data_IF_274030777855
#
_entry.id   IF_274030777855
#
_cell.length_a   1.000
_cell.length_b   1.000
_cell.length_c   1.000
_cell.angle_alpha   90.00
_cell.angle_beta   90.00
_cell.angle_gamma   90.00
#
_symmetry.space_group_name_H-M   'P 1'
#
loop_
_entity.id
_entity.type
_entity.pdbx_description
1 polymer ?
#
# COMPACT_ATOMS: atom_id res chain seq x y z
N UNK A 1 -0.77 10.81 -7.28
CA UNK A 1 0.53 10.97 -6.89
C UNK A 1 1.98 12.13 -7.81
N UNK A 2 1.86 13.15 -8.14
CA UNK A 2 2.70 13.46 -8.78
C UNK A 2 3.88 13.42 -7.74
N UNK A 3 4.99 12.54 -7.92
CA UNK A 3 6.25 12.54 -6.87
C UNK A 3 7.04 12.81 -7.73
N UNK A 4 7.04 13.39 -9.29
CA UNK A 4 7.97 13.89 -9.91
C UNK A 4 8.30 12.56 -11.08
N UNK A 5 9.58 12.92 -11.99
CA UNK A 5 9.39 11.98 -12.94
C UNK A 5 10.36 10.51 -12.61
N UNK A 6 10.94 11.02 -11.30
CA UNK A 6 11.92 9.54 -10.32
C UNK A 6 10.53 8.92 -9.34
N UNK A 7 10.05 9.67 -8.97
CA UNK A 7 8.91 9.28 -7.49
C UNK A 7 8.35 8.25 -7.57
N UNK A 8 8.47 7.28 -6.78
CA UNK A 8 8.06 5.81 -6.31
C UNK A 8 7.10 5.53 -5.70
N UNK A 9 6.13 5.30 -5.86
CA UNK A 9 4.90 4.13 -5.05
C UNK A 9 5.12 2.74 -4.84
N UNK A 10 5.30 2.63 -3.02
CA UNK A 10 4.92 1.24 -2.72
C UNK A 10 4.18 0.11 -3.28
N UNK A 11 2.47 1.23 -2.94
CA UNK A 11 1.41 0.91 -3.20
C UNK A 11 1.66 -0.22 -4.86
N UNK A 12 2.19 0.65 -5.87
CA UNK A 12 2.12 0.18 -7.13
C UNK A 12 2.85 -0.44 -7.39
N UNK A 13 3.99 -0.39 -6.50
CA UNK A 13 5.01 -1.43 -6.60
C UNK A 13 4.59 -3.12 -6.13
N UNK A 14 3.35 -3.35 -5.41
CA UNK A 14 2.76 -4.48 -4.64
C UNK A 14 2.03 -4.98 -5.78
N UNK A 15 1.37 -3.98 -6.71
CA UNK A 15 0.54 -4.06 -7.22
C UNK A 15 1.26 -5.20 -8.63
N UNK A 16 2.21 -4.57 -9.08
CA UNK A 16 3.33 -5.19 -10.06
C UNK A 16 3.83 -6.57 -9.55
N UNK A 17 3.80 -7.06 -8.03
CA UNK A 17 4.23 -7.80 -7.49
C UNK A 17 3.58 -9.06 -8.09
N UNK A 18 1.70 -8.72 -7.97
CA UNK A 18 0.99 -9.18 -7.89
C UNK A 18 0.70 -9.65 -9.13
N UNK A 19 0.62 -8.79 -10.31
CA UNK A 19 0.84 -9.20 -11.72
C UNK A 19 1.75 -9.98 -12.19
N UNK A 20 2.97 -9.87 -11.52
CA UNK A 20 3.42 -10.99 -12.21
C UNK A 20 3.43 -12.27 -12.04
N UNK A 21 3.04 -12.71 -10.51
CA UNK A 21 2.39 -13.59 -10.10
C UNK A 21 1.46 -14.50 -11.14
N UNK A 22 0.51 -13.74 -11.75
CA UNK A 22 -0.68 -13.98 -12.69
C UNK A 22 0.05 -14.25 -13.74
N UNK A 23 1.04 -13.21 -14.59
CA UNK A 23 1.55 -13.37 -15.75
C UNK A 23 2.40 -14.37 -15.82
N UNK A 24 3.26 -14.75 -14.70
CA UNK A 24 3.86 -15.79 -14.90
C UNK A 24 2.96 -17.63 -14.92
N UNK A 25 1.86 -17.61 -14.48
CA UNK A 25 1.32 -18.81 -14.81
C UNK A 25 1.22 -18.46 -16.10
N UNK A 26 0.36 -17.94 -16.64
CA UNK A 26 0.12 -17.74 -18.17
C UNK A 26 1.34 -17.78 -18.84
N UNK A 27 2.66 -17.02 -18.81
CA UNK A 27 3.89 -17.83 -19.28
C UNK A 27 4.33 -18.74 -19.29
N UNK A 28 3.81 -19.73 -18.13
CA UNK A 28 4.38 -21.30 -18.23
C UNK A 28 3.24 -22.23 -18.59
N UNK A 29 1.96 -22.07 -18.83
CA UNK A 29 0.78 -22.82 -19.49
C UNK A 29 0.92 -22.48 -20.83
N UNK A 30 2.02 -21.32 -21.57
CA UNK A 30 1.96 -20.90 -22.77
C UNK A 30 3.48 -21.81 -23.12
N UNK A 31 4.06 -22.52 -22.32
CA UNK A 31 5.37 -22.85 -22.46
C UNK A 31 6.81 -21.47 -22.96
N UNK A 32 6.10 -20.59 -22.26
CA UNK A 32 6.94 -19.30 -22.63
C UNK A 32 7.78 -19.11 -21.69
N UNK A 33 8.82 -19.87 -22.01
CA UNK A 33 10.01 -20.01 -20.33
C UNK A 33 10.98 -18.65 -20.47
N UNK A 34 11.08 -18.31 -21.54
CA UNK A 34 11.79 -16.85 -21.79
C UNK A 34 11.12 -15.69 -20.62
N UNK A 35 10.12 -15.43 -20.86
CA UNK A 35 9.06 -14.50 -20.40
C UNK A 35 8.95 -14.82 -18.83
N UNK A 36 8.94 -16.03 -18.80
CA UNK A 36 8.70 -16.54 -16.99
C UNK A 36 10.13 -16.03 -16.66
N UNK A 37 10.85 -16.82 -16.75
CA UNK A 37 12.13 -15.96 -16.14
C UNK A 37 12.34 -14.62 -16.61
N UNK A 38 12.09 -13.68 -17.41
CA UNK A 38 12.47 -12.26 -17.44
C UNK A 38 11.53 -11.67 -16.37
N UNK A 39 9.96 -12.23 -15.81
CA UNK A 39 9.08 -12.12 -14.89
C UNK A 39 10.07 -12.05 -12.94
N UNK A 40 10.64 -13.48 -13.19
CA UNK A 40 11.60 -13.77 -11.94
C UNK A 40 12.72 -12.62 -11.74
N UNK A 41 13.77 -12.18 -12.86
CA UNK A 41 14.25 -11.39 -12.98
C UNK A 41 13.93 -9.86 -12.35
N UNK A 42 12.42 -9.56 -12.85
CA UNK A 42 11.76 -7.99 -12.81
C UNK A 42 11.53 -8.27 -10.55
N UNK A 43 11.14 -9.33 -10.47
CA UNK A 43 10.68 -9.76 -9.32
C UNK A 43 11.57 -9.55 -8.23
N UNK A 44 12.70 -10.09 -8.45
CA UNK A 44 13.69 -9.98 -7.82
C UNK A 44 14.43 -8.96 -7.15
N UNK A 45 14.24 -7.55 -8.39
CA UNK A 45 14.71 -6.41 -8.30
C UNK A 45 13.34 -6.24 -7.45
N UNK A 46 12.21 -6.02 -7.60
CA UNK A 46 11.22 -5.41 -6.91
C UNK A 46 11.43 -6.09 -4.90
N UNK A 47 11.50 -6.89 -5.08
CA UNK A 47 11.78 -7.96 -4.03
C UNK A 47 12.49 -6.80 -2.93
N UNK A 48 13.72 -6.73 -3.79
CA UNK A 48 15.10 -5.92 -2.85
C UNK A 48 14.50 -4.31 -2.81
N UNK A 49 13.93 -3.81 -3.23
CA UNK A 49 13.67 -1.97 -2.99
C UNK A 49 12.09 -2.03 -2.32
N UNK A 50 11.38 -3.37 -2.15
CA UNK A 50 10.02 -3.33 -1.44
C UNK A 50 10.68 -3.83 -0.09
N UNK A 51 11.32 -4.81 -0.09
CA UNK A 51 12.26 -4.96 1.63
C UNK A 51 12.51 -3.51 2.49
N UNK A 52 13.00 -2.68 1.51
CA UNK A 52 13.60 -1.52 2.43
C UNK A 52 12.17 -0.32 2.52
N UNK A 53 11.20 -0.89 1.84
CA UNK A 53 10.47 0.24 2.12
C UNK A 53 9.13 -0.10 3.92
N UNK A 54 9.82 -1.17 4.30
CA UNK A 54 9.19 -1.51 5.64
C UNK A 54 9.70 -0.42 6.67
N UNK A 55 8.95 -0.18 7.46
CA UNK A 55 9.11 0.91 8.15
C UNK A 55 8.23 0.31 10.07
N UNK A 56 9.52 -0.01 10.54
CA UNK A 56 8.58 -0.65 12.31
C UNK A 56 7.27 -1.87 12.22
N UNK A 57 6.23 -1.00 11.51
CA UNK A 57 4.96 -1.89 11.58
C UNK A 57 4.17 -1.42 10.56
N UNK A 58 4.82 -0.69 9.57
CA UNK A 58 4.18 -0.52 8.18
C UNK A 58 4.61 -0.36 7.08
N UNK A 59 4.08 -0.21 6.18
CA UNK A 59 5.27 0.10 4.40
C UNK A 59 4.91 1.76 4.64
N UNK A 60 5.53 1.74 4.01
CA UNK A 60 6.16 3.76 3.53
C UNK A 60 4.84 3.59 2.22
N UNK A 61 4.88 5.26 1.93
CA UNK A 61 3.48 5.27 1.01
C UNK A 61 4.35 4.98 -0.13
N UNK A 62 5.64 5.61 -0.26
CA UNK A 62 6.89 6.32 -1.25
C UNK A 62 8.32 6.86 -0.97
N UNK A 63 8.56 7.00 -1.98
CA UNK A 63 9.60 8.58 -2.50
C UNK A 63 9.57 9.21 -3.53
N UNK A 64 9.94 10.26 -3.10
CA UNK A 64 9.75 11.71 -3.96
C UNK A 64 11.08 11.53 -5.21
N UNK A 65 11.00 12.37 -6.17
CA UNK A 65 12.16 12.63 -6.60
C UNK A 65 13.64 12.74 -6.01
N UNK A 66 13.19 13.75 -5.28
CA UNK A 66 14.36 13.84 -4.52
C UNK A 66 14.55 12.95 -3.12
N UNK A 67 14.35 11.67 -3.14
CA UNK A 67 14.72 10.57 -2.20
C UNK A 67 14.07 11.25 -0.83
N UNK A 68 13.06 11.66 -0.75
CA UNK A 68 12.42 12.15 0.41
C UNK A 68 11.34 10.76 0.81
N UNK A 69 11.42 10.21 2.18
CA UNK A 69 10.29 9.28 2.20
C UNK A 69 8.94 10.05 2.29
N UNK A 70 7.74 9.17 1.83
CA UNK A 70 6.70 9.46 2.33
C UNK A 70 5.69 8.67 3.06
N UNK A 71 5.19 8.66 4.40
CA UNK A 71 4.39 7.76 4.96
C UNK A 71 5.13 6.90 5.79
N UNK A 72 6.43 7.68 6.44
CA UNK A 72 6.87 7.17 7.84
C UNK A 72 6.48 7.28 9.47
N UNK A 73 6.49 6.36 10.36
CA UNK A 73 6.01 6.27 11.41
C UNK A 73 6.30 7.71 11.67
N UNK A 74 7.30 8.07 11.75
CA UNK A 74 7.76 9.67 12.38
C UNK A 74 6.99 10.50 11.56
N UNK A 75 6.35 10.81 10.85
CA UNK A 75 5.89 11.76 10.10
C UNK A 75 5.10 11.98 10.80
N UNK A 76 4.45 14.03 10.95
CA UNK A 76 3.76 14.39 11.64
C UNK A 76 2.33 14.68 10.92
N UNK A 77 2.38 14.64 9.91
CA UNK A 77 1.33 13.99 8.54
C UNK A 77 1.32 12.87 7.79
N UNK A 78 0.45 12.15 7.64
CA UNK A 78 0.32 11.49 6.39
C UNK A 78 1.48 10.14 6.96
N UNK A 79 1.33 9.92 8.25
CA UNK A 79 2.27 8.92 9.02
C UNK A 79 1.71 7.40 7.94
N UNK A 80 0.43 7.25 8.11
CA UNK A 80 0.16 6.23 7.66
C UNK A 80 -0.77 6.01 6.94
N UNK A 81 -0.58 5.13 5.53
CA UNK A 81 -1.54 4.79 4.69
C UNK A 81 -2.16 3.68 4.34
N UNK A 82 -3.33 3.63 3.80
CA UNK A 82 -4.31 2.13 3.51
C UNK A 82 -3.27 1.45 2.59
N UNK A 83 -3.68 1.61 1.23
CA UNK A 83 -3.30 1.18 0.28
C UNK A 83 -1.72 0.40 0.22
N UNK A 84 -0.70 0.67 0.64
CA UNK A 84 0.24 -0.12 0.17
C UNK A 84 0.49 -1.53 1.84
N UNK A 85 -0.32 -0.99 2.53
CA UNK A 85 -0.80 -2.52 3.99
C UNK A 85 -1.65 -3.42 3.59
N UNK A 86 -2.56 -2.85 2.97
CA UNK A 86 -3.48 -4.03 2.18
C UNK A 86 -2.97 -4.97 1.06
N UNK A 87 -1.95 -4.08 0.02
CA UNK A 87 -1.78 -4.58 -1.14
C UNK A 87 -0.40 -5.19 -1.00
N UNK A 88 0.45 -5.02 0.34
CA UNK A 88 1.30 -6.25 0.56
C UNK A 88 0.88 -7.27 1.00
N UNK A 89 -0.12 -7.65 1.21
CA UNK A 89 -1.02 -9.16 1.95
C UNK A 89 -1.72 -9.59 0.48
N UNK A 90 -2.32 -8.64 0.13
CA UNK A 90 -3.16 -9.00 -1.39
C UNK A 90 -1.81 -9.72 -2.16
N UNK A 91 -1.02 -8.82 -2.82
CA UNK A 91 0.33 -9.04 -3.26
C UNK A 91 0.97 -10.60 -2.73
N UNK A 92 0.87 -10.90 -1.64
CA UNK A 92 1.40 -12.18 -0.87
C UNK A 92 2.96 -11.60 -0.83
N UNK A 93 3.74 -10.41 -0.98
CA UNK A 93 4.79 -10.26 -0.55
C UNK A 93 5.20 -10.08 0.90
N UNK A 94 4.21 -9.41 2.31
CA UNK A 94 4.69 -9.36 3.17
C UNK A 94 4.50 -10.87 3.69
N UNK A 95 5.63 -11.02 4.63
CA UNK A 95 5.72 -12.07 5.43
C UNK A 95 4.64 -11.94 6.43
N UNK A 96 4.01 -13.42 7.08
CA UNK A 96 2.99 -13.52 8.23
C UNK A 96 2.94 -12.28 8.86
N UNK A 97 4.49 -12.26 9.64
CA UNK A 97 4.45 -11.67 10.52
C UNK A 97 4.26 -9.61 10.10
N UNK A 98 5.00 -9.28 9.24
CA UNK A 98 4.93 -8.20 8.89
C UNK A 98 3.28 -7.50 8.39
N UNK A 99 2.55 -8.38 7.80
CA UNK A 99 1.51 -8.38 7.12
C UNK A 99 -0.06 -8.65 8.45
N UNK A 100 0.56 -9.09 9.93
CA UNK A 100 -0.30 -8.98 11.02
C UNK A 100 -0.21 -7.64 11.69
N UNK A 101 1.26 -7.34 11.69
CA UNK A 101 1.44 -5.90 11.88
C UNK A 101 0.79 -4.72 11.14
N UNK A 102 0.70 -4.81 10.39
CA UNK A 102 0.57 -3.16 9.36
C UNK A 102 -1.02 -3.64 9.05
N UNK A 103 -1.84 -4.41 9.18
CA UNK A 103 -3.22 -4.55 9.31
C UNK A 103 -3.67 -3.96 10.65
N UNK A 104 -3.15 -4.28 12.25
CA UNK A 104 -3.07 -4.35 12.69
C UNK A 104 -3.22 -2.70 13.24
N UNK A 105 -2.18 -2.26 12.54
CA UNK A 105 -1.61 -0.38 12.39
C UNK A 105 -3.02 0.41 11.89
N UNK A 106 -3.23 -0.44 10.36
CA UNK A 106 -4.30 -0.26 9.79
C UNK A 106 -5.87 0.18 10.81
N UNK A 107 -6.04 -1.19 11.53
CA UNK A 107 -7.10 -1.20 12.37
C UNK A 107 -6.90 0.08 13.46
N UNK A 108 -5.30 -0.13 14.06
CA UNK A 108 -5.44 1.41 15.31
C UNK A 108 -5.39 2.58 14.50
N UNK A 109 -5.31 3.07 13.71
CA UNK A 109 -5.14 4.12 13.36
C UNK A 109 -6.01 5.09 11.98
N UNK A 110 -6.39 4.06 11.44
CA UNK A 110 -7.33 4.42 10.29
C UNK A 110 -8.47 4.18 9.92
N UNK A 111 -9.06 2.77 11.20
CA UNK A 111 -10.71 2.30 11.29
C UNK A 111 -11.31 3.66 11.82
N UNK A 112 -12.53 4.02 11.58
CA UNK A 112 -13.60 4.49 11.82
C UNK A 112 -14.85 3.89 12.13
N UNK A 113 -15.92 4.52 12.02
CA UNK A 113 -17.42 3.86 12.56
C UNK A 113 -17.71 3.66 11.13
N UNK A 114 -16.88 4.63 10.00
CA UNK A 114 -18.05 4.85 8.67
C UNK A 114 -16.81 4.11 7.67
N UNK A 115 -15.91 3.54 7.97
CA UNK A 115 -14.92 2.58 6.96
C UNK A 115 -13.54 3.17 7.60
N UNK A 116 -12.39 3.02 7.01
CA UNK A 116 -10.92 3.14 6.55
C UNK A 116 -10.70 3.92 6.42
N UNK A 117 -9.76 5.56 6.69
CA UNK A 117 -9.48 6.60 5.97
C UNK A 117 -8.27 6.05 5.14
N UNK A 118 -8.26 6.58 3.80
CA UNK A 118 -7.28 6.12 3.46
C UNK A 118 -5.58 6.43 3.52
N UNK A 119 -5.70 7.61 4.72
CA UNK A 119 -4.33 7.96 5.45
C UNK A 119 -4.61 9.05 6.71
N UNK A 120 -4.15 8.36 7.44
CA UNK A 120 -3.72 9.74 8.78
C UNK A 120 -2.65 9.89 8.90
N UNK A 121 -2.12 10.87 10.33
CA UNK A 121 -3.19 12.07 9.72
C UNK A 121 -3.20 12.63 8.71
N UNK A 122 -4.34 13.69 8.58
CA UNK A 122 -4.65 14.37 7.18
C UNK A 122 -3.58 15.58 7.30
N UNK A 123 -3.28 15.99 5.99
CA UNK A 123 -2.63 17.16 5.43
C UNK A 123 -3.25 18.30 6.38
N UNK A 124 -2.96 19.10 7.22
CA UNK A 124 -2.94 20.45 7.76
C UNK A 124 -2.36 21.43 7.76
N UNK A 125 -0.68 21.22 7.08
CA UNK A 125 0.07 22.35 6.79
C UNK A 125 0.73 22.73 6.04
N UNK A 126 0.57 24.27 4.99
CA UNK A 126 1.16 24.23 3.93
C UNK A 126 2.25 24.12 4.12
N UNK A 127 2.93 22.63 3.21
CA UNK A 127 4.64 22.90 2.78
C UNK A 127 5.10 21.66 2.15
N UNK A 128 3.88 20.76 1.92
CA UNK A 128 4.44 19.47 0.77
C UNK A 128 4.65 20.17 -0.65
N UNK A 129 5.78 20.89 -1.00
CA UNK A 129 5.43 20.80 -2.71
C UNK A 129 4.89 19.71 -3.20
N UNK A 130 3.77 20.65 -3.91
CA UNK A 130 3.11 19.50 -4.94
C UNK A 130 2.19 18.76 -4.73
N UNK A 131 2.12 18.11 -3.19
CA UNK A 131 1.03 16.76 -3.18
C UNK A 131 -0.77 17.73 -2.96
N UNK A 132 -1.44 16.90 -4.52
CA UNK A 132 -2.47 17.55 -4.90
C UNK A 132 -3.56 17.18 -3.36
N UNK A 133 -3.20 16.67 -2.76
CA UNK A 133 -3.81 16.29 -1.37
C UNK A 133 -4.41 17.57 -0.78
N UNK A 134 -2.97 18.44 -0.62
CA UNK A 134 -3.32 19.74 0.11
C UNK A 134 -4.16 20.48 -0.33
N UNK A 135 -4.60 20.42 -1.40
CA UNK A 135 -5.45 21.31 -2.03
C UNK A 135 -7.07 20.39 -1.12
N UNK A 136 -7.46 19.37 -0.64
CA UNK A 136 -8.59 18.98 -0.22
C UNK A 136 -8.97 19.30 1.61
N UNK A 137 -9.62 19.54 2.21
CA UNK A 137 -9.87 19.92 3.25
C UNK A 137 -9.56 18.57 4.09
N UNK A 138 -9.09 18.54 5.11
CA UNK A 138 -9.06 17.38 6.21
C UNK A 138 -10.25 16.58 6.18
N UNK A 139 -9.91 15.33 5.92
CA UNK A 139 -10.97 14.10 5.95
C UNK A 139 -11.77 14.17 4.68
N UNK A 140 -11.51 14.38 3.82
CA UNK A 140 -12.05 14.37 2.46
C UNK A 140 -11.44 14.40 1.36
N UNK A 141 -11.69 13.23 0.41
CA UNK A 141 -10.84 12.88 -0.53
C UNK A 141 -9.84 11.74 -0.11
N UNK A 142 -8.96 12.46 -0.37
CA UNK A 142 -7.31 11.87 -0.74
C UNK A 142 -6.56 12.44 0.33
N UNK A 143 -7.21 13.58 1.16
CA UNK A 143 -6.70 13.69 2.35
C UNK A 143 -7.65 13.25 3.53
N UNK A 144 -7.66 12.06 3.71
CA UNK A 144 -7.91 11.46 5.08
C UNK A 144 -9.35 11.30 4.80
N UNK A 145 -9.83 10.78 3.06
CA UNK A 145 -10.94 10.64 2.90
C UNK A 145 -11.54 9.29 3.04
N UNK A 146 -12.75 8.34 3.08
CA UNK A 146 -12.70 7.16 2.88
C UNK A 146 -13.31 7.02 1.56
N UNK A 147 -13.07 5.71 0.87
CA UNK A 147 -13.38 5.22 -0.53
C UNK A 147 -13.89 4.25 -0.52
N UNK A 148 -14.77 3.90 -1.46
CA UNK A 148 -15.26 2.40 -1.08
C UNK A 148 -14.15 1.22 -1.71
N UNK A 149 -13.31 1.67 -2.68
CA UNK A 149 -12.35 0.93 -3.22
C UNK A 149 -11.34 0.18 -2.76
N UNK A 150 -10.35 1.20 -1.65
CA UNK A 150 -9.55 0.72 -0.40
C UNK A 150 -10.60 -0.02 0.42
N UNK A 151 -11.92 0.23 0.70
CA UNK A 151 -12.29 -0.94 1.83
C UNK A 151 -12.38 -2.47 1.16
N UNK A 152 -13.04 -2.56 -0.05
CA UNK A 152 -12.58 -4.04 -0.63
C UNK A 152 -11.57 -4.46 -0.91
N UNK A 153 -10.13 -3.72 -0.79
CA UNK A 153 -9.26 -4.50 -0.75
C UNK A 153 -8.82 -4.80 0.47
N UNK A 154 -9.21 -4.07 1.74
CA UNK A 154 -8.72 -3.74 2.88
C UNK A 154 -9.81 -5.16 3.78
N UNK A 155 -11.13 -5.66 3.35
CA UNK A 155 -11.39 -6.11 3.28
C UNK A 155 -11.04 -8.02 2.90
N UNK A 156 -10.45 -8.08 1.61
CA UNK A 156 -9.98 -8.89 1.01
C UNK A 156 -8.32 -9.11 1.51
N UNK A 157 -7.50 -8.17 2.32
CA UNK A 157 -6.39 -8.25 2.92
C UNK A 157 -6.90 -9.26 4.61
N UNK A 158 -7.56 -8.72 5.03
CA UNK A 158 -7.74 -9.52 6.16
C UNK A 158 -8.30 -11.06 5.96
N UNK A 159 -9.49 -10.73 4.80
CA UNK A 159 -9.75 -12.08 4.54
C UNK A 159 -8.61 -13.44 4.35
N UNK A 160 -7.43 -12.83 3.66
CA UNK A 160 -6.59 -13.58 3.52
C UNK A 160 -5.74 -13.76 4.60
N UNK A 161 -5.93 -13.17 5.57
CA UNK A 161 -5.04 -13.75 6.65
C UNK A 161 -5.79 -14.45 8.02
N UNK A 162 -7.11 -14.78 7.45
CA UNK A 162 -8.05 -15.45 8.14
C UNK A 162 -9.00 -14.71 9.12
N UNK A 163 -8.96 -13.23 9.28
CA UNK A 163 -9.67 -12.49 10.34
C UNK A 163 -10.56 -12.08 9.90
N UNK A 164 -11.89 -13.32 9.62
CA UNK A 164 -13.10 -13.23 9.17
C UNK A 164 -14.09 -11.83 10.32
N UNK A 165 -13.50 -11.98 11.15
CA UNK A 165 -14.54 -11.32 12.02
C UNK A 165 -14.35 -9.29 11.92
N UNK A 166 -12.86 -9.30 11.43
CA UNK A 166 -12.38 -8.12 11.28
C UNK A 166 -12.66 -7.49 9.54
N UNK A 167 -12.86 -8.37 8.98
CA UNK A 167 -12.98 -8.23 7.34
C UNK A 167 -14.82 -7.71 7.44
N UNK A 168 -15.63 -9.01 8.03
CA UNK A 168 -16.92 -8.32 8.61
C UNK A 168 -17.07 -7.08 8.84
N UNK A 169 -16.32 -6.71 9.54
CA UNK A 169 -16.75 -5.14 10.82
C UNK A 169 -16.69 -4.31 9.68
N UNK A 170 -15.39 -4.28 8.46
CA UNK A 170 -15.40 -3.61 7.80
C UNK A 170 -16.64 -3.34 6.57
N UNK A 171 -17.08 -4.79 6.32
CA UNK A 171 -17.90 -4.90 5.23
C UNK A 171 -19.44 -4.33 5.60
N UNK A 172 -19.72 -3.65 6.66
CA UNK A 172 -20.95 -3.87 7.52
C UNK A 172 -21.29 -2.23 7.29
#
# INVERSE_FOLDING_TARGET
LRLGKKGESTFVAFQLVYAIKILKTYALEKNDAEYAKYLDEVKAKLDEILSACWNEDRWIRGYKEDGTVIGQRTDPEASMWLNPQSWSVISGFASKEQAEKAMDSVERELNTPYGAMVMYPPYVKHGFDGALMQCFNKCTKENAGIFSQPQGWLILAESKLGHGNRAYKYWK
#
